data_IF_170228824421
#
_entry.id   IF_170228824421
#
_cell.length_a   1.000
_cell.length_b   1.000
_cell.length_c   1.000
_cell.angle_alpha   90.00
_cell.angle_beta   90.00
_cell.angle_gamma   90.00
#
_symmetry.space_group_name_H-M   'P 1'
#
loop_
_entity.id
_entity.type
_entity.pdbx_description
1 polymer ?
#
# COMPACT_ATOMS: atom_id res chain seq x y z
N UNK A 1 -1.11 -3.36 28.37
CA UNK A 1 -1.12 -2.89 27.15
C UNK A 1 -1.90 -4.23 25.85
N UNK A 2 -2.48 -3.25 24.95
CA UNK A 2 -2.53 -4.23 24.26
C UNK A 2 -2.04 -4.79 22.88
N UNK A 3 -2.34 -6.06 22.96
CA UNK A 3 -1.62 -6.75 21.90
C UNK A 3 -1.81 -6.73 20.80
N UNK A 4 -1.65 -5.96 19.97
CA UNK A 4 -1.84 -5.90 18.19
C UNK A 4 -1.03 -7.39 17.48
N UNK A 5 -1.95 -7.44 16.35
CA UNK A 5 -1.25 -8.68 15.67
C UNK A 5 -0.33 -8.74 15.36
N UNK A 6 0.44 -8.05 15.28
CA UNK A 6 2.43 -8.07 14.97
C UNK A 6 2.96 -8.16 16.26
N UNK A 7 2.72 -8.02 17.62
CA UNK A 7 3.41 -8.22 18.45
C UNK A 7 4.45 -6.57 18.46
N UNK A 8 5.49 -6.90 19.19
CA UNK A 8 6.37 -5.68 19.85
C UNK A 8 6.85 -5.15 18.58
N UNK A 9 7.02 -4.10 17.70
CA UNK A 9 7.40 -3.73 16.52
C UNK A 9 8.54 -3.71 17.11
N UNK A 10 9.82 -4.12 15.74
CA UNK A 10 11.38 -4.50 16.15
C UNK A 10 11.87 -3.33 14.87
N UNK A 11 10.84 -2.63 14.02
CA UNK A 11 11.00 -2.13 13.11
C UNK A 11 10.24 -1.13 12.40
N UNK A 12 10.82 0.09 11.47
CA UNK A 12 9.27 0.97 10.66
C UNK A 12 8.67 0.51 10.31
N UNK A 13 9.36 -0.37 8.93
CA UNK A 13 8.43 -1.01 8.59
C UNK A 13 7.24 -2.25 8.66
N UNK A 14 7.66 -2.72 9.79
CA UNK A 14 6.32 -3.44 10.29
C UNK A 14 5.87 -2.71 11.53
N UNK A 15 5.56 -1.69 11.29
CA UNK A 15 5.05 -0.81 12.53
C UNK A 15 3.81 0.32 11.57
N UNK A 16 4.51 0.28 10.19
CA UNK A 16 3.52 1.33 9.08
C UNK A 16 2.95 -0.36 8.92
N UNK A 17 3.39 -1.69 8.63
CA UNK A 17 1.82 -2.45 7.91
C UNK A 17 0.84 -2.96 8.81
N UNK A 18 1.58 -3.02 10.37
CA UNK A 18 0.36 -2.75 11.13
C UNK A 18 -0.88 -1.85 10.83
N UNK A 19 -0.08 -0.32 10.89
CA UNK A 19 -0.63 0.56 11.19
C UNK A 19 -1.91 0.52 10.17
N UNK A 20 -1.47 0.40 8.34
CA UNK A 20 -2.18 0.33 7.02
C UNK A 20 -3.40 -1.00 7.28
N UNK A 21 -2.51 -2.87 7.80
CA UNK A 21 -3.39 -2.73 7.95
C UNK A 21 -4.48 -3.32 9.06
N UNK A 22 -4.69 -2.78 10.14
CA UNK A 22 -5.37 -2.67 11.16
C UNK A 22 -6.82 -1.67 10.13
N UNK A 23 -6.45 -1.12 9.47
CA UNK A 23 -7.29 -0.20 9.03
C UNK A 23 -7.88 -1.05 7.37
N UNK A 24 -6.94 -1.26 6.94
CA UNK A 24 -7.59 -2.12 5.51
C UNK A 24 -8.22 -3.49 6.12
N UNK A 25 -7.60 -3.82 7.29
CA UNK A 25 -8.29 -5.37 6.65
C UNK A 25 -9.66 -5.75 7.88
N UNK A 26 -8.83 -4.77 9.09
CA UNK A 26 -10.10 -4.56 9.99
C UNK A 26 -10.52 -3.47 10.23
N UNK A 27 -10.64 -2.54 9.27
CA UNK A 27 -11.74 -1.36 9.63
C UNK A 27 -11.97 -0.47 10.65
N UNK A 28 -10.45 -1.16 11.94
CA UNK A 28 -10.71 -0.23 12.88
C UNK A 28 -9.49 1.17 13.01
N UNK A 29 -10.12 2.19 12.77
CA UNK A 29 -9.98 3.89 12.90
C UNK A 29 -9.62 3.77 14.55
N UNK A 30 -9.95 3.43 15.56
CA UNK A 30 -9.92 3.70 16.40
C UNK A 30 -8.25 2.84 17.35
N UNK A 31 -8.24 1.39 16.75
CA UNK A 31 -6.85 0.95 16.98
C UNK A 31 -5.94 1.73 16.56
N UNK A 32 -6.04 2.19 15.26
CA UNK A 32 -4.93 3.33 14.13
C UNK A 32 -4.85 4.08 14.96
N UNK A 33 -5.28 4.75 15.77
CA UNK A 33 -5.00 6.14 16.38
C UNK A 33 -4.37 5.81 17.44
N UNK A 34 -4.51 4.46 18.31
CA UNK A 34 -4.54 3.83 19.70
C UNK A 34 -3.01 3.40 19.32
N UNK A 35 -2.57 3.07 18.10
CA UNK A 35 -1.59 2.44 17.67
C UNK A 35 -0.06 3.69 17.21
N UNK A 36 -0.60 4.61 16.31
CA UNK A 36 -0.09 5.89 15.96
C UNK A 36 0.38 6.56 17.57
N UNK A 37 -0.70 6.59 18.55
CA UNK A 37 -0.45 7.42 19.43
C UNK A 37 1.09 6.76 20.01
N UNK A 38 1.14 5.69 20.16
CA UNK A 38 2.51 4.55 20.65
C UNK A 38 3.53 4.50 19.66
N UNK A 39 3.74 5.48 18.45
CA UNK A 39 4.91 5.84 17.41
C UNK A 39 5.96 6.90 18.49
N UNK A 40 5.25 8.09 19.48
CA UNK A 40 6.32 8.20 20.26
C UNK A 40 6.65 8.10 21.56
N UNK A 41 6.53 6.82 21.58
CA UNK A 41 7.19 5.79 22.75
C UNK A 41 8.29 4.96 21.82
N UNK A 42 8.37 4.81 20.59
CA UNK A 42 9.25 3.78 20.07
C UNK A 42 9.96 4.83 19.25
N UNK A 43 11.53 4.28 19.56
CA UNK A 43 12.56 5.63 18.78
C UNK A 43 13.05 5.06 17.44
N UNK A 44 11.47 5.06 16.80
CA UNK A 44 11.84 5.43 15.09
C UNK A 44 11.71 6.52 14.51
N UNK A 45 12.79 6.27 13.94
CA UNK A 45 13.19 7.27 13.04
C UNK A 45 12.39 7.44 11.29
N UNK A 46 11.38 7.85 11.39
CA UNK A 46 10.34 8.49 10.17
C UNK A 46 11.01 9.56 9.03
N UNK A 47 10.70 9.75 8.08
CA UNK A 47 11.30 10.85 7.19
C UNK A 47 10.18 11.51 7.56
N UNK A 48 10.48 13.40 7.78
CA UNK A 48 9.73 14.43 8.18
C UNK A 48 8.76 14.40 7.43
N UNK A 49 8.28 13.73 6.18
CA UNK A 49 6.88 13.90 5.60
C UNK A 49 6.01 13.02 6.10
N UNK A 50 6.65 11.95 6.48
CA UNK A 50 5.97 10.45 7.22
C UNK A 50 5.60 10.50 8.68
N UNK A 51 6.61 11.54 9.31
CA UNK A 51 6.12 11.58 10.57
C UNK A 51 4.77 12.89 10.99
N UNK A 52 5.02 14.14 9.99
CA UNK A 52 3.64 15.13 9.79
C UNK A 52 2.73 14.32 9.29
N UNK A 53 2.86 13.31 8.43
CA UNK A 53 1.67 12.45 8.26
C UNK A 53 0.94 11.78 9.34
N UNK A 54 1.51 11.10 10.11
CA UNK A 54 1.40 10.00 11.56
C UNK A 54 0.90 11.50 12.60
N UNK A 55 1.59 12.65 12.18
CA UNK A 55 0.98 13.40 13.58
C UNK A 55 -0.32 14.26 13.27
N UNK A 56 -0.40 14.49 11.98
CA UNK A 56 -1.63 14.85 11.22
C UNK A 56 -3.02 13.47 11.53
N UNK A 57 -3.10 13.13 11.02
CA UNK A 57 -3.41 11.36 11.51
C UNK A 57 -3.96 11.56 13.12
N UNK A 58 -3.28 11.18 13.37
CA UNK A 58 -3.25 11.12 15.23
C UNK A 58 -4.41 12.29 16.11
N UNK A 59 -4.06 13.87 15.80
CA UNK A 59 -4.59 15.24 15.74
C UNK A 59 -5.69 15.16 15.60
N UNK A 60 -6.05 15.06 14.05
CA UNK A 60 -7.08 15.19 13.61
C UNK A 60 -8.23 13.75 13.19
N UNK A 61 -7.46 12.75 13.95
CA UNK A 61 -8.34 11.28 13.14
C UNK A 61 -8.67 11.16 11.56
N UNK A 62 -8.33 11.87 10.93
CA UNK A 62 -8.91 12.29 9.57
C UNK A 62 -8.17 11.03 9.19
N UNK A 63 -9.05 10.08 8.06
CA UNK A 63 -8.58 9.29 7.50
C UNK A 63 -8.09 9.45 6.03
N UNK A 64 -7.87 10.65 5.71
CA UNK A 64 -7.34 10.83 4.43
C UNK A 64 -6.06 10.82 4.72
N UNK A 65 -5.43 11.20 5.77
CA UNK A 65 -3.94 11.43 6.70
C UNK A 65 -3.69 9.44 5.95
N UNK A 66 -4.62 9.14 6.67
CA UNK A 66 -4.01 7.74 6.18
C UNK A 66 -4.04 6.88 4.90
N UNK A 67 -4.73 7.23 4.23
CA UNK A 67 -4.75 7.00 2.51
C UNK A 67 -3.88 8.13 1.90
N UNK A 68 -3.12 9.19 2.64
CA UNK A 68 -1.67 9.56 2.22
C UNK A 68 -0.92 9.07 2.52
N UNK A 69 -0.66 8.33 3.83
CA UNK A 69 0.51 7.59 4.46
C UNK A 69 0.68 6.23 3.71
N UNK A 70 -0.56 5.47 3.30
CA UNK A 70 -0.53 4.56 1.84
C UNK A 70 0.49 4.48 0.91
N UNK A 71 -0.35 5.81 0.29
CA UNK A 71 0.39 6.09 -0.90
C UNK A 71 1.82 6.60 -1.24
N UNK A 72 1.90 7.34 0.42
CA UNK A 72 3.81 7.58 0.97
C UNK A 72 4.78 6.37 0.70
N UNK A 73 3.97 5.23 1.51
CA UNK A 73 4.71 4.21 1.78
C UNK A 73 5.04 3.30 0.44
N UNK A 74 4.07 3.12 -0.28
CA UNK A 74 4.08 2.26 -1.57
C UNK A 74 4.78 3.24 -2.49
N UNK A 75 5.12 4.47 -2.69
CA UNK A 75 6.12 5.95 -3.39
C UNK A 75 7.59 5.39 -3.39
N UNK A 76 7.58 5.53 -1.85
CA UNK A 76 8.99 5.36 -0.96
C UNK A 76 9.60 4.08 -1.13
N UNK A 77 8.80 2.81 -1.33
CA UNK A 77 8.82 1.53 -1.52
C UNK A 77 9.36 0.78 -0.48
N UNK A 78 8.68 1.22 0.47
CA UNK A 78 9.33 1.15 2.15
C UNK A 78 8.56 -0.50 2.87
N UNK A 79 7.97 -1.12 1.61
CA UNK A 79 7.62 -2.25 2.08
C UNK A 79 8.08 -3.35 1.09
N UNK A 80 7.88 -4.68 1.27
CA UNK A 80 7.84 -6.12 0.16
C UNK A 80 6.62 -5.69 -1.07
N UNK A 81 6.78 -6.33 -1.94
CA UNK A 81 6.15 -6.31 -3.12
C UNK A 81 4.60 -6.89 -2.89
N UNK A 82 4.50 -7.53 -2.38
CA UNK A 82 3.38 -8.40 -1.79
C UNK A 82 2.16 -7.13 -1.39
N UNK A 83 3.24 -6.51 -0.14
CA UNK A 83 2.11 -5.75 0.81
C UNK A 83 2.20 -4.13 -0.37
N UNK A 84 2.66 -4.07 -0.71
CA UNK A 84 2.40 -2.81 -2.04
C UNK A 84 1.55 -3.05 -3.18
N UNK A 85 1.67 -4.21 -3.59
CA UNK A 85 0.24 -4.44 -4.49
C UNK A 85 -0.95 -4.77 -3.45
N UNK A 86 -0.95 -5.44 -2.25
CA UNK A 86 -2.33 -5.59 -1.44
C UNK A 86 -2.37 -3.55 -1.48
N UNK A 87 -1.62 -2.84 -1.20
CA UNK A 87 -2.49 -1.41 -0.53
C UNK A 87 -2.75 -1.17 -1.81
N UNK A 88 -1.96 -1.25 -2.97
CA UNK A 88 -2.43 -0.03 -4.33
C UNK A 88 -4.30 -0.97 -4.26
N UNK A 89 -4.36 -2.28 -4.46
CA UNK A 89 -5.43 -3.14 -4.74
C UNK A 89 -6.72 -2.63 -3.88
N UNK A 90 -6.14 -2.55 -2.68
CA UNK A 90 -6.91 -1.90 -1.62
C UNK A 90 -7.89 -0.14 -2.04
N UNK A 91 -6.66 0.19 -2.12
CA UNK A 91 -6.39 2.22 -2.46
C UNK A 91 -7.64 1.71 -3.58
N UNK A 92 -6.97 1.36 -4.89
CA UNK A 92 -8.04 1.45 -6.13
C UNK A 92 -9.38 0.83 -6.10
N UNK A 93 -9.70 -0.47 -5.31
CA UNK A 93 -11.02 -0.77 -4.75
C UNK A 93 -11.78 -0.08 -4.18
N UNK A 94 -11.30 0.55 -3.28
CA UNK A 94 -12.02 2.07 -2.61
C UNK A 94 -12.25 3.36 -3.70
N UNK A 95 -11.71 3.24 -4.51
CA UNK A 95 -11.92 4.90 -5.18
C UNK A 95 -10.67 5.90 -5.00
N UNK A 96 -10.32 5.16 -3.70
CA UNK A 96 -8.98 6.57 -3.59
C UNK A 96 -7.56 6.55 -4.86
N UNK A 97 -7.60 5.99 -5.63
CA UNK A 97 -6.94 6.20 -6.96
C UNK A 97 -7.40 5.64 -7.98
N UNK A 98 -7.00 6.46 -8.92
CA UNK A 98 -7.01 6.00 -10.33
C UNK A 98 -6.33 4.81 -10.82
N UNK A 99 -6.71 4.04 -11.97
CA UNK A 99 -6.04 3.02 -12.69
C UNK A 99 -4.42 3.79 -13.34
N UNK A 100 -5.03 4.61 -13.46
CA UNK A 100 -3.54 5.28 -14.01
C UNK A 100 -2.89 5.33 -12.53
N UNK A 101 -3.07 6.26 -11.21
CA UNK A 101 -2.66 6.10 -10.24
C UNK A 101 -1.55 4.80 -10.07
N UNK A 102 -2.48 4.02 -10.02
CA UNK A 102 -1.89 2.15 -9.63
C UNK A 102 -1.25 2.02 -10.61
N UNK A 103 -1.02 2.24 -11.62
CA UNK A 103 -0.09 2.12 -12.99
C UNK A 103 1.14 3.09 -12.44
N UNK A 104 0.98 3.86 -12.00
CA UNK A 104 2.19 4.41 -11.85
C UNK A 104 3.05 3.98 -10.26
N UNK A 105 1.67 3.86 -9.54
CA UNK A 105 2.40 3.02 -8.22
C UNK A 105 2.86 1.46 -8.41
N UNK A 106 3.10 1.15 -9.15
CA UNK A 106 3.18 -0.16 -9.41
C UNK A 106 3.74 -0.54 -10.76
N UNK A 107 5.09 0.79 -10.73
CA UNK A 107 5.93 0.71 -12.15
C UNK A 107 6.76 0.18 -10.95
N UNK A 108 7.36 -0.94 -10.75
CA UNK A 108 8.25 -1.83 -10.35
C UNK A 108 9.45 -2.05 -11.26
N UNK A 109 10.94 -1.84 -10.93
CA UNK A 109 11.90 -2.64 -11.85
C UNK A 109 11.61 -4.39 -11.33
N UNK A 110 10.97 -5.24 -12.43
CA UNK A 110 11.15 -6.44 -12.16
C UNK A 110 13.05 -7.10 -11.85
N UNK A 111 13.19 -7.05 -10.45
CA UNK A 111 14.16 -7.35 -9.83
C UNK A 111 14.07 -9.06 -9.39
N UNK A 112 14.99 -8.80 -8.65
CA UNK A 112 15.60 -10.03 -8.47
C UNK A 112 14.08 -11.31 -6.97
N UNK A 113 13.55 -11.91 -7.53
CA UNK A 113 12.44 -12.81 -6.59
C UNK A 113 11.31 -12.62 -7.32
N UNK A 114 11.49 -12.28 -8.77
CA UNK A 114 10.01 -12.44 -9.65
C UNK A 114 9.23 -13.60 -9.40
N UNK A 115 10.26 -15.07 -9.62
CA UNK A 115 10.37 -16.08 -9.78
C UNK A 115 9.27 -16.84 -8.59
N UNK A 116 9.32 -15.76 -7.29
CA UNK A 116 9.02 -16.59 -6.03
C UNK A 116 7.70 -15.75 -5.49
N UNK A 117 7.41 -14.87 -6.24
CA UNK A 117 6.48 -14.14 -6.09
C UNK A 117 4.35 -14.83 -6.29
N UNK A 118 3.79 -15.10 -5.55
CA UNK A 118 2.16 -15.56 -5.81
C UNK A 118 1.85 -15.43 -7.60
N UNK A 119 1.32 -15.92 -7.93
CA UNK A 119 0.90 -15.52 -9.00
C UNK A 119 -0.13 -14.60 -9.37
N UNK A 120 -0.78 -14.11 -7.95
CA UNK A 120 -1.87 -13.21 -8.62
C UNK A 120 -1.12 -11.33 -8.47
N UNK A 121 -0.06 -11.85 -7.79
CA UNK A 121 0.94 -9.99 -7.73
C UNK A 121 1.82 -9.95 -8.77
N UNK A 122 2.28 -11.63 -9.56
CA UNK A 122 2.87 -11.78 -11.24
C UNK A 122 1.91 -11.00 -11.82
N UNK A 123 0.83 -11.40 -11.86
CA UNK A 123 -0.35 -11.06 -12.81
C UNK A 123 -0.31 -9.11 -13.04
N UNK A 124 -0.35 -8.88 -11.96
CA UNK A 124 -0.61 -7.62 -11.47
C UNK A 124 0.87 -6.97 -11.60
N UNK A 125 1.58 -7.13 -11.69
CA UNK A 125 2.94 -6.62 -12.12
C UNK A 125 3.48 -6.44 -13.74
N UNK A 126 2.81 -7.76 -14.23
CA UNK A 126 2.85 -8.07 -15.85
C UNK A 126 1.95 -7.43 -16.70
N UNK A 127 0.46 -7.51 -16.27
CA UNK A 127 -0.24 -6.02 -16.87
C UNK A 127 0.43 -4.74 -16.42
N UNK A 128 0.59 -4.38 -15.67
CA UNK A 128 1.24 -2.78 -15.22
C UNK A 128 2.28 -2.46 -15.97
N UNK A 129 3.16 -3.72 -16.14
CA UNK A 129 4.36 -3.19 -17.44
C UNK A 129 3.82 -3.20 -18.77
N UNK A 130 3.04 -4.11 -18.90
CA UNK A 130 2.12 -4.04 -20.24
C UNK A 130 1.97 -2.54 -20.35
N UNK A 131 1.27 -2.28 -19.70
CA UNK A 131 0.63 -0.88 -19.76
C UNK A 131 1.66 0.45 -20.04
N UNK A 132 2.45 0.37 -19.37
CA UNK A 132 3.97 1.12 -19.25
C UNK A 132 3.87 1.76 -20.50
N UNK A 133 4.65 -0.17 -20.82
CA UNK A 133 5.27 -0.40 -22.53
C UNK A 133 4.49 0.34 -23.56
N UNK A 134 3.22 -0.39 -23.85
CA UNK A 134 1.85 0.39 -24.51
C UNK A 134 2.13 1.72 -24.24
N UNK A 135 2.18 2.55 -23.00
CA UNK A 135 2.09 3.75 -23.40
C UNK A 135 3.28 4.66 -23.89
N UNK A 136 4.40 4.14 -23.21
CA UNK A 136 5.58 4.57 -24.04
C UNK A 136 6.17 4.29 -25.62
N UNK A 137 5.08 3.27 -26.28
CA UNK A 137 5.11 3.11 -27.36
C UNK A 137 4.16 4.16 -27.93
N UNK A 138 3.01 4.61 -27.37
CA UNK A 138 1.90 5.45 -27.95
C UNK A 138 0.64 5.04 -28.11
N UNK A 139 0.50 3.62 -27.42
CA UNK A 139 -0.81 2.83 -28.34
C UNK A 139 -0.87 2.23 -26.33
N UNK A 140 -2.43 3.52 -26.26
CA UNK A 140 -3.36 3.21 -24.91
C UNK A 140 -4.42 2.11 -25.55
N UNK A 141 -4.63 0.60 -24.91
CA UNK A 141 -5.68 0.05 -25.12
C UNK A 141 -6.57 -0.08 -24.10
N UNK A 142 -7.86 0.43 -24.29
CA UNK A 142 -9.14 0.55 -22.95
C UNK A 142 -8.63 -1.55 -22.44
N UNK A 143 -8.44 -2.38 -23.01
CA UNK A 143 -8.33 -3.88 -22.47
C UNK A 143 -7.72 -3.82 -21.61
N UNK A 144 -6.35 -3.23 -21.52
CA UNK A 144 -5.36 -3.31 -20.65
C UNK A 144 -5.89 -2.90 -19.13
N UNK A 145 -6.73 -1.43 -18.92
CA UNK A 145 -7.31 -0.83 -18.12
C UNK A 145 -8.06 -2.06 -16.94
N UNK A 146 -9.42 -2.64 -18.18
CA UNK A 146 -10.11 -3.92 -17.58
C UNK A 146 -9.42 -4.65 -17.17
N UNK A 147 -8.45 -5.21 -17.36
CA UNK A 147 -7.52 -6.10 -16.87
C UNK A 147 -6.84 -5.92 -15.94
N UNK A 148 -5.95 -4.97 -15.60
CA UNK A 148 -5.57 -4.42 -14.25
C UNK A 148 -6.37 -4.50 -13.42
N UNK A 149 -7.57 -3.78 -13.73
CA UNK A 149 -8.90 -3.49 -12.53
C UNK A 149 -9.24 -4.69 -12.11
N UNK A 150 -9.14 -5.60 -12.91
CA UNK A 150 -9.83 -7.06 -12.36
C UNK A 150 -8.79 -7.77 -11.36
N UNK A 151 -7.09 -8.01 -12.00
CA UNK A 151 -6.18 -7.89 -10.79
C UNK A 151 -5.96 -7.45 -9.98
N UNK A 152 -5.99 -6.53 -10.14
CA UNK A 152 -6.16 -5.79 -8.70
C UNK A 152 -7.38 -6.16 -7.36
N UNK A 153 -8.50 -6.33 -8.16
CA UNK A 153 -10.07 -6.84 -7.20
C UNK A 153 -9.74 -8.26 -6.90
N UNK A 154 -8.47 -9.05 -7.71
CA UNK A 154 -8.28 -9.77 -7.24
C UNK A 154 -7.43 -10.28 -5.95
N UNK A 155 -6.53 -9.57 -5.48
CA UNK A 155 -5.11 -9.02 -4.94
C UNK A 155 -5.87 -8.41 -3.64
N UNK A 156 -6.89 -7.52 -3.48
CA UNK A 156 -7.10 -6.93 -2.40
C UNK A 156 -7.88 -7.72 -1.60
N UNK A 157 -9.02 -8.71 -1.97
CA UNK A 157 -9.21 -9.88 -1.12
C UNK A 157 -8.90 -11.05 -0.24
N UNK A 158 -7.33 -11.11 -1.09
CA UNK A 158 -6.78 -12.07 -0.27
C UNK A 158 -5.71 -11.99 0.76
N UNK A 159 -5.89 -11.08 1.74
CA UNK A 159 -5.15 -11.03 2.84
C UNK A 159 -6.32 -10.31 3.78
N UNK A 160 -7.00 -10.98 3.67
CA UNK A 160 -8.21 -11.29 4.59
C UNK A 160 -7.62 -12.06 6.02
#
# INVERSE_FOLDING_TARGET
MKKYPFGVFNDQVSFIWCLLHLYFVKSSLDDVIDLVSSVYEQQFEFTDQLEDLLLKLWETSDIKFLIEIAKHVVWQRLLDIEKHIFIVAVLFEKGEISINDAVLLLKYDSGKNYADLDERVKRVIDIAWLIIEDAEDGVMSPDNDDMLADALRACSKSFE
#
